data_IF_316346931887
#
_entry.id   IF_316346931887
#
_cell.length_a   1.000
_cell.length_b   1.000
_cell.length_c   1.000
_cell.angle_alpha   90.00
_cell.angle_beta   90.00
_cell.angle_gamma   90.00
#
_symmetry.space_group_name_H-M   'P 1'
#
loop_
_entity.id
_entity.type
_entity.pdbx_description
1 polymer ?
#
# COMPACT_ATOMS: atom_id res chain seq x y z
N UNK A 1 -4.98 12.12 -15.10
CA UNK A 1 -3.32 12.56 -15.17
C UNK A 1 -2.27 11.81 -14.29
N UNK A 2 -1.16 11.98 -14.10
CA UNK A 2 -0.34 10.89 -13.00
C UNK A 2 -0.95 11.25 -12.31
N UNK A 3 -1.58 12.03 -11.19
CA UNK A 3 -1.68 12.25 -10.08
C UNK A 3 -2.80 11.39 -9.83
N UNK A 4 -3.59 11.10 -10.70
CA UNK A 4 -4.66 9.97 -10.70
C UNK A 4 -4.75 8.06 -9.90
N UNK A 5 -3.11 7.89 -10.18
CA UNK A 5 -2.54 6.26 -10.02
C UNK A 5 -2.94 6.32 -8.86
N UNK A 6 -3.15 6.71 -7.79
CA UNK A 6 -2.73 6.43 -5.92
C UNK A 6 -4.46 6.08 -6.17
N UNK A 7 -5.51 6.61 -6.62
CA UNK A 7 -6.70 6.21 -6.53
C UNK A 7 -7.17 5.04 -7.35
N UNK A 8 -6.88 4.75 -8.41
CA UNK A 8 -6.54 3.61 -9.53
C UNK A 8 -5.98 2.59 -8.84
N UNK A 9 -5.02 2.58 -8.24
CA UNK A 9 -4.32 1.51 -7.55
C UNK A 9 -5.30 1.13 -6.21
N UNK A 10 -5.24 1.88 -5.18
CA UNK A 10 -6.64 1.65 -4.44
C UNK A 10 -7.93 1.35 -4.78
N UNK A 11 -8.62 1.35 -5.60
CA UNK A 11 -9.74 1.31 -6.37
C UNK A 11 -9.48 -0.82 -6.90
N UNK A 12 -8.58 -0.76 -7.62
CA UNK A 12 -8.46 -2.15 -8.13
C UNK A 12 -7.56 -3.31 -6.54
N UNK A 13 -7.67 -2.53 -5.64
CA UNK A 13 -7.14 -3.22 -4.58
C UNK A 13 -8.32 -3.55 -3.25
N UNK A 14 -8.72 -2.88 -3.71
CA UNK A 14 -10.89 -2.65 -2.93
C UNK A 14 -11.50 -4.10 -3.99
N UNK A 15 -11.09 -3.55 -5.54
CA UNK A 15 -11.65 -4.77 -6.34
C UNK A 15 -11.66 -6.03 -5.63
N UNK A 16 -9.99 -6.28 -5.68
CA UNK A 16 -9.21 -7.24 -5.72
C UNK A 16 -9.78 -8.09 -4.16
N UNK A 17 -10.03 -7.27 -3.17
CA UNK A 17 -10.30 -7.22 -1.82
C UNK A 17 -11.79 -8.71 -2.11
N UNK A 18 -12.73 -7.55 -2.38
CA UNK A 18 -13.98 -7.79 -2.76
C UNK A 18 -14.44 -9.34 -3.67
N UNK A 19 -13.84 -9.21 -4.59
CA UNK A 19 -13.89 -9.95 -6.16
C UNK A 19 -12.27 -10.72 -6.14
N UNK A 20 -11.91 -11.43 -5.71
CA UNK A 20 -10.71 -12.29 -5.14
C UNK A 20 -9.94 -13.30 -6.63
N UNK A 21 -9.36 -12.86 -6.99
CA UNK A 21 -8.43 -13.05 -8.25
C UNK A 21 -7.52 -13.99 -7.73
N UNK A 22 -6.77 -14.79 -9.18
CA UNK A 22 -5.16 -15.35 -8.74
C UNK A 22 -3.91 -14.17 -8.78
N UNK A 23 -4.62 -13.49 -8.44
CA UNK A 23 -3.56 -12.04 -8.80
C UNK A 23 -2.78 -12.07 -7.25
N UNK A 24 -1.66 -11.89 -6.95
CA UNK A 24 -0.64 -11.57 -5.66
C UNK A 24 -1.31 -11.00 -4.45
N UNK A 25 -1.96 -9.84 -4.84
CA UNK A 25 -2.93 -9.44 -3.80
C UNK A 25 -3.93 -9.49 -3.28
N UNK A 26 -4.74 -10.41 -4.47
CA UNK A 26 -5.72 -11.09 -4.06
C UNK A 26 -4.83 -12.36 -3.05
N UNK A 27 -4.53 -13.19 -3.40
CA UNK A 27 -3.76 -14.17 -2.50
C UNK A 27 -3.02 -13.65 -1.18
N UNK A 28 -2.65 -12.85 -0.84
CA UNK A 28 -2.16 -11.99 0.28
C UNK A 28 -3.20 -11.47 1.16
N UNK A 29 -4.11 -10.87 0.85
CA UNK A 29 -5.54 -10.17 1.36
C UNK A 29 -6.80 -12.08 1.85
N UNK A 30 -6.12 -13.09 1.58
CA UNK A 30 -7.51 -14.28 1.60
C UNK A 30 -6.82 -15.54 2.74
N UNK A 31 -5.96 -15.26 2.82
CA UNK A 31 -5.39 -16.01 4.42
C UNK A 31 -6.12 -15.39 5.29
N UNK A 32 -6.14 -16.59 6.46
CA UNK A 32 -7.04 -16.26 7.18
C UNK A 32 -7.00 -14.92 8.24
N UNK A 33 -7.92 -14.25 8.23
CA UNK A 33 -7.87 -13.02 8.66
C UNK A 33 -6.69 -12.36 9.96
N UNK A 34 -6.47 -13.53 10.25
CA UNK A 34 -4.88 -12.56 10.96
C UNK A 34 -3.69 -12.54 10.64
N UNK A 35 -3.90 -14.01 9.54
CA UNK A 35 -2.40 -14.47 8.73
C UNK A 35 -1.90 -13.36 7.58
N UNK A 36 -3.52 -12.90 7.18
CA UNK A 36 -3.51 -12.04 5.77
C UNK A 36 -2.97 -10.57 6.18
N UNK A 37 -3.49 -9.72 7.78
CA UNK A 37 -2.95 -8.76 7.86
C UNK A 37 -1.22 -8.82 8.77
N UNK A 38 -1.28 -9.89 9.33
CA UNK A 38 0.06 -10.06 9.59
C UNK A 38 1.07 -10.13 8.26
N UNK A 39 0.83 -10.62 7.14
CA UNK A 39 1.55 -10.60 6.09
C UNK A 39 1.80 -9.45 5.43
N UNK A 40 0.74 -8.22 5.27
CA UNK A 40 0.50 -6.91 4.84
C UNK A 40 1.17 -6.02 5.40
N UNK A 41 1.81 -6.38 7.35
CA UNK A 41 1.90 -5.38 8.19
C UNK A 41 3.90 -5.91 7.99
N UNK A 42 4.27 -7.11 7.77
CA UNK A 42 5.09 -7.93 7.52
C UNK A 42 5.96 -7.02 6.77
N UNK A 43 5.14 -7.07 4.99
CA UNK A 43 5.73 -6.71 3.52
C UNK A 43 5.98 -4.60 3.97
N UNK A 44 4.70 -3.87 4.64
CA UNK A 44 4.86 -2.81 4.91
C UNK A 44 6.27 -2.55 6.20
N UNK A 45 6.44 -2.99 6.74
CA UNK A 45 7.62 -3.45 7.33
C UNK A 45 9.02 -3.38 6.96
N UNK A 46 9.15 -3.79 5.83
CA UNK A 46 10.30 -4.20 4.89
C UNK A 46 10.33 -3.50 3.87
N UNK A 47 9.56 -2.92 3.11
CA UNK A 47 9.53 -1.74 2.26
C UNK A 47 10.20 -0.64 3.10
N UNK A 48 9.31 -0.34 4.63
CA UNK A 48 9.90 0.79 5.26
C UNK A 48 11.70 0.45 5.55
N UNK A 49 12.00 -0.49 5.79
CA UNK A 49 13.21 -0.66 6.03
C UNK A 49 14.03 -0.52 4.99
N UNK A 50 13.78 -0.71 3.18
CA UNK A 50 14.45 -1.21 2.21
C UNK A 50 14.71 0.55 1.66
N UNK A 51 13.63 1.59 1.96
CA UNK A 51 13.81 2.82 1.87
C UNK A 51 14.56 3.59 2.22
N UNK A 52 14.68 3.15 3.79
CA UNK A 52 15.70 3.49 4.38
C UNK A 52 17.18 3.27 4.35
N UNK A 53 17.37 2.46 4.10
CA UNK A 53 18.31 1.50 2.98
C UNK A 53 18.77 2.72 1.70
N UNK A 54 17.90 2.36 0.69
CA UNK A 54 18.46 2.93 -0.45
C UNK A 54 18.42 3.96 -0.12
N UNK A 55 17.91 5.09 0.32
CA UNK A 55 18.38 6.45 0.79
C UNK A 55 19.92 6.42 1.29
N UNK A 56 20.30 5.73 2.09
CA UNK A 56 21.46 5.71 3.07
C UNK A 56 22.45 5.82 2.06
N UNK A 57 22.33 4.19 1.50
CA UNK A 57 23.48 3.75 0.25
C UNK A 57 23.44 4.98 -1.04
N UNK A 58 22.95 5.67 -1.18
CA UNK A 58 22.35 5.74 -2.50
C UNK A 58 21.86 4.46 -4.06
N UNK A 59 20.86 3.95 -3.64
CA UNK A 59 20.19 3.04 -4.71
C UNK A 59 19.16 2.92 -4.78
N UNK A 60 17.84 2.67 -4.94
CA UNK A 60 16.98 2.87 -5.84
C UNK A 60 15.70 3.49 -5.11
N UNK A 61 15.98 4.63 -4.71
CA UNK A 61 15.13 5.23 -4.06
C UNK A 61 13.74 5.24 -4.09
N UNK A 62 13.37 5.49 -5.69
CA UNK A 62 11.51 5.62 -6.42
C UNK A 62 11.26 4.90 -6.44
N UNK A 63 12.00 3.43 -6.43
CA UNK A 63 11.15 2.15 -6.31
C UNK A 63 10.76 1.66 -5.28
N UNK A 64 11.78 1.91 -4.09
CA UNK A 64 11.55 1.37 -2.72
C UNK A 64 10.16 2.37 -2.05
N UNK A 65 10.16 3.80 -2.38
CA UNK A 65 9.45 4.60 -2.22
C UNK A 65 7.91 4.19 -3.16
N UNK A 66 7.80 3.53 -4.12
CA UNK A 66 6.21 3.08 -4.44
C UNK A 66 6.39 1.86 -3.97
N UNK A 67 6.87 1.14 -3.25
CA UNK A 67 6.60 -0.42 -2.71
C UNK A 67 6.03 -0.33 -1.67
N UNK A 68 6.73 0.80 -0.86
CA UNK A 68 5.80 1.51 0.66
C UNK A 68 4.78 2.40 0.66
N UNK A 69 4.45 2.96 -0.68
CA UNK A 69 3.88 3.80 -0.74
C UNK A 69 2.30 2.72 -1.42
N UNK A 70 2.67 1.41 -2.02
CA UNK A 70 1.67 0.60 -2.71
C UNK A 70 1.13 0.10 -1.08
N UNK A 71 1.91 -0.77 0.00
CA UNK A 71 1.64 -1.20 0.76
C UNK A 71 0.88 -0.70 1.75
N UNK A 72 1.63 1.00 1.89
CA UNK A 72 0.66 1.55 2.96
C UNK A 72 -1.16 1.31 2.27
N UNK A 73 -1.13 1.61 0.70
CA UNK A 73 -2.45 1.76 0.19
C UNK A 73 -3.11 0.61 0.31
N UNK A 74 -2.63 -0.45 0.27
CA UNK A 74 -2.78 -2.16 0.00
C UNK A 74 -3.29 -2.44 1.93
N UNK A 75 -2.80 -1.97 3.08
CA UNK A 75 -3.04 -1.78 4.51
C UNK A 75 -4.47 -0.86 4.77
N UNK A 76 -4.36 0.03 4.14
CA UNK A 76 -5.50 0.99 4.07
C UNK A 76 -6.95 0.45 3.02
N UNK A 77 -6.56 -0.39 2.43
CA UNK A 77 -8.41 -1.06 1.47
C UNK A 77 -8.57 -2.63 2.56
N UNK A 78 -7.46 -3.02 2.82
CA UNK A 78 -7.50 -4.21 3.16
C UNK A 78 -8.13 -3.35 4.85
N UNK A 79 -8.09 -2.94 5.30
CA UNK A 79 -8.83 -2.22 6.85
C UNK A 79 -9.98 -1.47 6.56
N UNK A 80 -10.26 -1.26 5.22
CA UNK A 80 -11.42 -0.77 4.59
C UNK A 80 -11.85 0.88 5.32
N UNK A 81 -10.53 1.22 5.31
CA UNK A 81 -10.49 3.15 5.34
C UNK A 81 -10.35 3.42 3.95
N UNK A 82 -11.25 4.19 4.30
CA UNK A 82 -11.65 5.63 2.74
C UNK A 82 -9.99 6.17 2.36
N UNK A 83 -9.79 6.28 0.96
CA UNK A 83 -8.51 7.05 0.16
C UNK A 83 -8.71 8.37 0.76
N UNK A 84 -10.40 9.44 0.76
CA UNK A 84 -10.23 10.78 0.97
C UNK A 84 -9.85 11.16 2.32
N UNK A 85 -9.92 9.92 3.41
CA UNK A 85 -9.38 10.27 4.79
C UNK A 85 -8.11 10.37 4.76
N UNK A 86 -7.28 10.00 4.10
CA UNK A 86 -5.60 9.98 3.90
C UNK A 86 -5.26 11.11 2.76
N UNK A 87 -6.54 11.89 2.02
CA UNK A 87 -6.04 12.96 1.20
C UNK A 87 -6.52 14.21 2.00
N UNK A 88 -7.18 14.25 2.81
CA UNK A 88 -7.82 15.00 3.82
C UNK A 88 -6.38 15.03 4.59
N UNK A 89 -5.70 14.20 5.19
CA UNK A 89 -5.20 14.21 6.44
C UNK A 89 -3.26 14.60 5.43
N UNK A 90 -3.47 14.35 4.23
CA UNK A 90 -2.14 15.56 3.08
C UNK A 90 -2.70 16.55 3.31
N UNK A 91 -3.68 16.76 2.40
CA UNK A 91 -3.84 18.23 2.59
C UNK A 91 -3.74 19.07 3.92
N UNK A 92 -3.99 18.28 4.86
CA UNK A 92 -4.04 19.15 5.94
C UNK A 92 -2.36 19.56 6.51
N UNK A 93 -1.38 18.69 5.91
CA UNK A 93 -0.02 18.97 6.21
C UNK A 93 0.50 19.63 5.70
N UNK A 94 -0.04 19.81 4.49
CA UNK A 94 0.55 21.02 3.13
C UNK A 94 0.02 22.24 3.51
N UNK A 95 -1.06 22.34 4.46
CA UNK A 95 -0.80 23.94 5.40
C UNK A 95 -0.29 24.04 5.83
#
# INVERSE_FOLDING_TARGET
MKDDIIRDVYNTLVDRKNNPTGSYTSQLMQDSEKKAEDKILEKLGEEATEVILASKNNEDLVHESADLIFFTILNLAYKGIDLDDLFDELINRHK
#
